data_IF_739228357241
#
_entry.id   IF_739228357241
#
_cell.length_a   1.000
_cell.length_b   1.000
_cell.length_c   1.000
_cell.angle_alpha   90.00
_cell.angle_beta   90.00
_cell.angle_gamma   90.00
#
_symmetry.space_group_name_H-M   'P 1'
#
loop_
_entity.id
_entity.type
_entity.pdbx_description
1 polymer ?
#
# COMPACT_ATOMS: atom_id res chain seq x y z
N UNK A 1 14.88 17.18 22.19
CA UNK A 1 13.72 16.91 22.76
C UNK A 1 13.50 15.42 22.25
N UNK A 2 13.12 14.49 23.17
CA UNK A 2 13.09 12.89 22.95
C UNK A 2 11.36 12.67 22.94
N UNK A 3 11.10 12.04 21.72
CA UNK A 3 9.85 11.66 20.86
C UNK A 3 9.96 9.50 21.41
N UNK A 4 9.53 9.80 22.79
CA UNK A 4 9.61 8.09 23.34
C UNK A 4 7.82 7.73 22.84
N UNK A 5 7.62 7.09 21.49
CA UNK A 5 6.43 6.35 20.95
C UNK A 5 5.65 5.00 21.67
N UNK A 6 4.65 5.76 22.67
CA UNK A 6 3.72 4.98 23.36
C UNK A 6 2.46 3.91 22.13
N UNK A 7 3.10 2.67 22.18
CA UNK A 7 2.38 1.89 21.76
C UNK A 7 0.91 1.42 22.94
N UNK A 8 -0.17 2.46 22.51
CA UNK A 8 -1.18 1.97 23.78
C UNK A 8 -2.09 1.24 22.80
N UNK A 9 -3.00 0.46 23.71
CA UNK A 9 -3.96 -0.67 23.36
C UNK A 9 -4.58 -0.04 22.90
N UNK A 10 -5.21 -0.94 21.64
CA UNK A 10 -6.90 -0.97 21.11
C UNK A 10 -7.52 -2.35 20.60
N UNK A 11 -8.60 -2.19 22.22
CA UNK A 11 -9.31 -3.47 22.00
C UNK A 11 -10.93 -3.10 22.35
N UNK A 12 -11.48 -2.72 21.63
CA UNK A 12 -13.07 -2.44 21.26
C UNK A 12 -13.74 -3.02 20.30
N UNK A 13 -14.17 -3.95 20.02
CA UNK A 13 -15.05 -4.28 19.00
C UNK A 13 -16.50 -4.86 19.02
N UNK A 14 -17.09 -4.14 18.94
CA UNK A 14 -18.91 -4.18 19.36
C UNK A 14 -19.42 -5.24 18.83
N UNK A 15 -20.39 -6.38 19.29
CA UNK A 15 -21.47 -7.34 18.90
C UNK A 15 -22.36 -7.27 18.33
N UNK A 16 -22.66 -7.64 17.15
CA UNK A 16 -23.97 -7.71 16.86
C UNK A 16 -23.97 -8.90 16.15
N UNK A 17 -24.97 -9.89 16.86
CA UNK A 17 -25.44 -11.14 16.58
C UNK A 17 -26.75 -11.12 15.56
N UNK A 18 -26.88 -12.29 14.93
CA UNK A 18 -28.13 -12.83 14.63
C UNK A 18 -28.00 -14.10 14.43
N UNK A 19 -29.31 -15.11 14.44
CA UNK A 19 -29.15 -16.38 14.87
C UNK A 19 -29.19 -16.95 14.04
N UNK A 20 -28.82 -18.48 13.84
CA UNK A 20 -29.25 -19.54 12.73
C UNK A 20 -30.43 -20.14 13.09
N UNK A 21 -30.84 -20.46 11.82
CA UNK A 21 -31.75 -21.39 11.22
C UNK A 21 -31.13 -22.85 10.88
N UNK A 22 -31.92 -23.84 11.27
CA UNK A 22 -31.34 -25.28 11.61
C UNK A 22 -31.90 -26.26 10.54
N UNK A 23 -31.49 -26.88 9.42
CA UNK A 23 -32.03 -27.37 8.35
C UNK A 23 -31.46 -29.02 8.26
N UNK A 24 -32.13 -29.72 8.96
CA UNK A 24 -32.06 -31.36 8.45
C UNK A 24 -31.15 -31.84 7.15
N UNK A 25 -30.91 -32.93 7.25
CA UNK A 25 -31.22 -34.09 6.83
C UNK A 25 -29.80 -35.52 6.23
N UNK A 26 -30.27 -36.42 7.55
CA UNK A 26 -29.48 -37.83 6.47
C UNK A 26 -28.93 -38.56 6.45
N UNK A 27 -28.23 -39.80 7.86
CA UNK A 27 -27.29 -40.62 7.78
C UNK A 27 -26.90 -41.63 6.45
N UNK A 28 -25.91 -41.58 5.63
CA UNK A 28 -25.95 -42.82 5.18
C UNK A 28 -24.12 -43.23 5.55
N UNK A 29 -24.17 -44.80 6.48
CA UNK A 29 -23.25 -44.91 6.94
C UNK A 29 -22.30 -46.09 5.75
N UNK A 30 -21.18 -45.59 5.42
CA UNK A 30 -20.23 -46.32 4.65
C UNK A 30 -18.75 -46.45 5.55
N UNK A 31 -18.56 -47.62 5.79
CA UNK A 31 -17.11 -48.30 6.23
C UNK A 31 -15.80 -47.60 6.86
N UNK A 32 -15.79 -47.89 8.24
CA UNK A 32 -14.35 -47.62 8.83
C UNK A 32 -13.24 -47.89 7.75
N UNK A 33 -12.12 -47.59 7.53
CA UNK A 33 -10.83 -47.79 7.57
C UNK A 33 -9.91 -47.08 8.62
N UNK A 34 -9.42 -48.23 9.56
CA UNK A 34 -8.76 -47.66 10.63
C UNK A 34 -7.34 -47.13 10.25
N UNK A 35 -7.46 -46.18 9.89
CA UNK A 35 -5.59 -45.23 10.17
C UNK A 35 -5.79 -45.04 11.72
N UNK A 36 -4.34 -45.52 12.24
CA UNK A 36 -4.01 -45.56 13.74
C UNK A 36 -3.78 -44.03 13.87
N UNK A 37 -4.53 -43.74 14.21
CA UNK A 37 -4.65 -42.05 14.90
C UNK A 37 -4.19 -42.07 16.07
N UNK A 38 -2.71 -41.72 16.23
CA UNK A 38 -2.12 -41.59 17.81
C UNK A 38 -2.89 -40.71 18.41
N UNK A 39 -3.40 -41.20 19.13
CA UNK A 39 -4.55 -40.69 20.24
C UNK A 39 -3.51 -39.50 21.07
N UNK A 40 -4.49 -38.51 20.81
CA UNK A 40 -3.85 -37.04 21.73
C UNK A 40 -4.19 -37.26 23.12
N UNK A 41 -2.82 -36.66 23.87
CA UNK A 41 -3.60 -36.74 25.29
C UNK A 41 -4.65 -36.20 25.85
N UNK A 42 -5.38 -37.12 26.48
CA UNK A 42 -6.56 -36.95 26.81
C UNK A 42 -6.51 -36.08 28.58
N UNK A 43 -7.00 -34.59 27.42
CA UNK A 43 -7.03 -33.20 28.92
C UNK A 43 -8.21 -33.82 29.79
N UNK A 44 -7.57 -33.79 31.53
CA UNK A 44 -8.46 -34.46 32.32
C UNK A 44 -10.10 -33.29 32.43
N UNK A 45 -10.97 -34.29 32.64
CA UNK A 45 -12.15 -34.12 32.42
C UNK A 45 -12.75 -33.05 33.57
N UNK A 46 -13.47 -32.21 33.41
CA UNK A 46 -13.56 -30.68 34.20
C UNK A 46 -14.16 -31.29 35.02
N UNK A 47 -14.58 -31.23 36.06
CA UNK A 47 -15.74 -31.46 37.25
C UNK A 47 -15.50 -29.62 38.03
N UNK A 48 -17.16 -29.44 37.39
CA UNK A 48 -17.51 -28.13 38.44
C UNK A 48 -18.29 -28.50 39.67
N UNK A 49 -17.71 -28.63 41.11
CA UNK A 49 -17.98 -28.40 42.16
C UNK A 49 -19.02 -27.94 42.97
N UNK A 50 -19.11 -26.61 42.39
CA UNK A 50 -20.34 -25.72 43.33
C UNK A 50 -20.46 -24.40 41.74
N UNK A 51 -21.43 -23.64 42.32
CA UNK A 51 -21.49 -22.19 42.26
C UNK A 51 -20.55 -21.23 41.37
N UNK A 52 -19.33 -21.21 42.27
CA UNK A 52 -18.54 -20.66 42.15
C UNK A 52 -17.63 -21.35 41.11
N UNK A 53 -17.16 -22.97 40.92
CA UNK A 53 -16.40 -23.42 39.89
C UNK A 53 -17.61 -23.03 38.59
N UNK A 54 -18.69 -23.07 38.88
CA UNK A 54 -19.81 -22.75 37.41
C UNK A 54 -19.16 -21.28 37.00
N UNK A 55 -19.25 -20.60 38.17
CA UNK A 55 -19.54 -18.64 37.69
C UNK A 55 -17.50 -18.93 37.13
N UNK A 56 -17.13 -19.58 37.38
CA UNK A 56 -15.38 -19.02 37.02
C UNK A 56 -14.95 -19.68 35.53
N UNK A 57 -15.78 -21.01 35.81
CA UNK A 57 -15.34 -21.78 34.11
C UNK A 57 -16.35 -21.04 33.19
N UNK A 58 -17.70 -20.91 33.49
CA UNK A 58 -18.41 -19.66 32.39
C UNK A 58 -18.04 -18.47 31.96
N UNK A 59 -17.02 -17.73 33.26
CA UNK A 59 -16.49 -16.53 33.31
C UNK A 59 -15.29 -16.49 32.17
N UNK A 60 -14.61 -17.59 32.15
CA UNK A 60 -13.10 -17.94 31.14
C UNK A 60 -13.97 -18.50 30.07
N UNK A 61 -15.12 -19.05 29.16
CA UNK A 61 -15.55 -19.61 28.54
C UNK A 61 -16.20 -17.83 27.60
N UNK A 62 -16.22 -17.43 28.45
CA UNK A 62 -17.18 -16.02 28.36
C UNK A 62 -16.21 -14.62 27.78
N UNK A 63 -14.98 -15.22 28.47
CA UNK A 63 -13.93 -13.97 27.92
C UNK A 63 -13.23 -14.51 26.87
N UNK A 64 -13.23 -15.45 25.96
CA UNK A 64 -13.20 -16.06 24.74
C UNK A 64 -14.21 -15.83 23.64
N UNK A 65 -15.04 -14.53 23.86
CA UNK A 65 -15.65 -14.28 22.95
C UNK A 65 -14.76 -13.77 21.68
N UNK A 66 -14.65 -14.06 20.44
CA UNK A 66 -14.00 -13.30 19.28
C UNK A 66 -12.58 -13.68 19.37
N UNK A 67 -12.05 -14.30 20.53
CA UNK A 67 -10.56 -15.04 20.30
C UNK A 67 -10.16 -15.85 19.32
N UNK A 68 -11.00 -16.75 18.85
CA UNK A 68 -10.04 -17.94 18.40
C UNK A 68 -10.91 -17.33 16.40
N UNK A 69 -11.56 -16.31 16.26
CA UNK A 69 -11.21 -15.70 15.12
C UNK A 69 -10.13 -15.01 14.92
N UNK A 70 -10.08 -14.13 16.15
CA UNK A 70 -8.51 -13.06 16.23
C UNK A 70 -7.29 -13.48 15.80
N UNK A 71 -7.39 -14.98 17.03
CA UNK A 71 -5.80 -16.20 16.79
C UNK A 71 -6.08 -16.06 15.08
N UNK A 72 -6.97 -16.82 14.24
CA UNK A 72 -7.04 -17.39 13.42
C UNK A 72 -6.37 -16.26 12.43
N UNK A 73 -7.04 -15.17 12.60
CA UNK A 73 -6.73 -13.68 11.31
C UNK A 73 -5.82 -13.36 11.48
N UNK A 74 -4.99 -13.22 12.89
CA UNK A 74 -3.88 -12.43 13.17
C UNK A 74 -2.88 -13.05 12.75
N UNK A 75 -2.57 -13.92 13.69
CA UNK A 75 -1.87 -15.14 13.67
C UNK A 75 -1.24 -16.24 12.81
N UNK A 76 -2.64 -16.85 11.87
CA UNK A 76 -3.14 -17.44 10.97
C UNK A 76 -2.67 -19.00 11.65
N UNK A 77 -2.89 -18.79 12.90
CA UNK A 77 -3.08 -20.29 13.59
C UNK A 77 -4.46 -20.89 13.37
N UNK A 78 -4.39 -22.06 12.71
CA UNK A 78 -5.25 -23.07 11.97
C UNK A 78 -5.59 -23.62 13.76
N UNK A 79 -6.86 -24.54 13.16
CA UNK A 79 -7.14 -25.64 14.23
C UNK A 79 -6.17 -26.60 14.79
N UNK A 80 -5.60 -26.82 13.40
CA UNK A 80 -4.47 -27.93 14.11
C UNK A 80 -3.48 -27.97 14.44
N UNK A 81 -2.67 -26.61 14.73
CA UNK A 81 -1.82 -25.61 15.24
C UNK A 81 -2.50 -25.51 16.60
N UNK A 82 -3.78 -25.33 16.71
CA UNK A 82 -4.57 -24.97 18.60
C UNK A 82 -4.01 -25.55 19.63
N UNK A 83 -3.74 -26.54 19.81
CA UNK A 83 -2.71 -27.24 20.95
C UNK A 83 -1.56 -26.56 21.11
N UNK A 84 -0.53 -26.45 20.43
CA UNK A 84 0.37 -26.31 20.33
C UNK A 84 0.50 -24.22 21.11
N UNK A 85 -0.87 -23.76 20.25
CA UNK A 85 -0.97 -22.23 20.93
C UNK A 85 -1.40 -22.17 22.10
N UNK A 86 -2.11 -22.75 22.42
CA UNK A 86 -2.82 -23.36 24.07
C UNK A 86 -1.45 -23.58 25.01
N UNK A 87 -0.78 -24.56 24.92
CA UNK A 87 0.44 -25.00 25.75
C UNK A 87 1.87 -23.32 25.54
N UNK A 88 1.44 -23.01 24.79
CA UNK A 88 2.34 -21.83 24.51
C UNK A 88 1.69 -20.87 25.59
N UNK A 89 0.27 -20.60 25.26
CA UNK A 89 -0.52 -19.58 26.08
C UNK A 89 -0.10 -19.97 27.60
N UNK A 90 -0.18 -21.19 28.01
CA UNK A 90 -0.56 -21.91 29.65
C UNK A 90 0.92 -21.77 30.17
N UNK A 91 2.04 -21.97 29.07
CA UNK A 91 3.49 -21.61 29.89
C UNK A 91 3.96 -19.95 30.47
N UNK A 92 3.28 -18.88 29.27
CA UNK A 92 3.03 -17.63 28.98
C UNK A 92 2.46 -17.32 30.35
N UNK A 93 1.35 -17.56 30.96
CA UNK A 93 0.88 -17.70 32.05
C UNK A 93 1.28 -17.66 33.31
N UNK A 94 2.17 -18.93 33.08
CA UNK A 94 3.22 -19.32 34.32
C UNK A 94 4.28 -18.88 34.57
N UNK A 95 4.91 -18.75 33.41
CA UNK A 95 6.18 -18.44 33.06
C UNK A 95 6.89 -16.39 33.11
N UNK A 96 5.22 -15.33 33.50
CA UNK A 96 5.00 -14.28 33.25
C UNK A 96 5.80 -13.77 33.79
N UNK A 97 6.19 -13.62 35.08
CA UNK A 97 7.45 -13.01 35.86
C UNK A 97 8.90 -13.10 35.30
N UNK A 98 9.14 -14.30 34.85
CA UNK A 98 10.50 -15.40 34.50
C UNK A 98 11.16 -14.31 33.63
N UNK A 99 12.71 -13.78 34.64
CA UNK A 99 13.21 -12.76 33.81
C UNK A 99 13.74 -13.25 32.17
N UNK A 100 14.21 -14.82 32.22
CA UNK A 100 14.95 -15.62 30.68
C UNK A 100 13.20 -15.30 29.85
N UNK A 101 12.25 -15.57 30.71
CA UNK A 101 11.14 -16.04 29.96
C UNK A 101 10.64 -14.53 29.40
N UNK A 102 10.76 -13.43 29.78
CA UNK A 102 10.46 -12.28 29.37
C UNK A 102 11.48 -11.41 28.86
N UNK A 103 12.89 -11.96 28.97
CA UNK A 103 13.54 -11.69 27.76
C UNK A 103 13.41 -12.39 26.67
N UNK A 104 13.08 -13.83 25.95
CA UNK A 104 12.85 -14.80 24.86
C UNK A 104 11.72 -14.17 24.35
N UNK A 105 10.58 -14.12 25.42
CA UNK A 105 9.31 -13.51 24.71
C UNK A 105 9.14 -12.13 23.85
N UNK A 106 10.30 -11.34 24.38
CA UNK A 106 10.60 -9.75 23.66
C UNK A 106 11.36 -10.25 22.34
N UNK A 107 12.26 -11.08 22.57
CA UNK A 107 13.10 -11.25 21.54
C UNK A 107 12.07 -11.79 20.37
N UNK A 108 10.81 -12.91 20.46
CA UNK A 108 9.69 -13.29 19.38
C UNK A 108 9.01 -12.07 19.21
N UNK A 109 8.78 -11.16 19.75
CA UNK A 109 7.92 -9.84 19.78
C UNK A 109 8.74 -8.83 18.55
N UNK A 110 9.95 -8.93 18.63
CA UNK A 110 10.70 -8.31 18.42
C UNK A 110 11.28 -8.51 16.57
N UNK A 111 11.32 -10.02 16.72
CA UNK A 111 11.54 -10.80 15.15
C UNK A 111 10.23 -10.43 14.41
N UNK A 112 9.31 -10.40 14.90
CA UNK A 112 7.75 -10.10 13.73
C UNK A 112 7.78 -9.03 13.57
N UNK A 113 8.19 -8.31 14.75
CA UNK A 113 8.42 -6.53 14.09
C UNK A 113 9.56 -6.41 12.91
N UNK A 114 10.51 -7.06 12.71
CA UNK A 114 11.88 -7.23 12.00
C UNK A 114 11.41 -7.71 10.71
N UNK A 115 10.75 -8.64 10.95
CA UNK A 115 10.47 -9.30 9.53
C UNK A 115 9.06 -8.45 9.03
N UNK A 116 8.00 -8.29 9.29
CA UNK A 116 6.84 -7.79 9.00
C UNK A 116 7.56 -5.61 8.24
N UNK A 117 8.58 -5.26 9.21
CA UNK A 117 8.33 -4.07 9.11
C UNK A 117 9.44 -3.45 8.75
N UNK A 118 11.06 -4.46 8.99
CA UNK A 118 12.33 -4.12 8.29
C UNK A 118 12.97 -4.83 7.17
N UNK A 119 12.57 -5.90 7.09
CA UNK A 119 13.00 -6.94 6.41
C UNK A 119 12.39 -6.65 4.92
N UNK A 120 10.68 -6.38 5.12
CA UNK A 120 9.68 -6.11 3.89
C UNK A 120 9.92 -4.51 3.31
N UNK A 121 10.43 -4.22 4.23
CA UNK A 121 11.33 -2.63 3.36
C UNK A 121 12.82 -2.71 2.88
N UNK A 122 13.31 -3.09 3.04
CA UNK A 122 14.95 -3.26 2.29
C UNK A 122 15.41 -3.37 1.21
N UNK A 123 14.10 -4.05 0.40
CA UNK A 123 14.05 -4.64 -0.65
C UNK A 123 13.63 -4.10 -1.55
N UNK A 124 12.36 -3.27 -0.98
CA UNK A 124 12.00 -2.12 -1.63
C UNK A 124 12.75 -0.42 -1.79
N UNK A 125 13.40 0.03 -0.82
CA UNK A 125 14.34 0.84 -0.88
C UNK A 125 15.34 0.69 -1.84
N UNK A 126 16.08 -0.67 -2.01
CA UNK A 126 17.05 -0.71 -2.91
C UNK A 126 16.44 -1.08 -4.42
N UNK A 127 15.09 -1.53 -4.45
CA UNK A 127 14.74 -1.76 -5.54
C UNK A 127 15.45 -0.84 -7.46
N UNK A 128 15.48 -1.35 -8.07
CA UNK A 128 15.57 -0.59 -9.52
C UNK A 128 17.82 -0.31 -9.22
N UNK A 129 18.32 -0.69 -7.92
CA UNK A 129 19.19 -0.35 -7.56
C UNK A 129 20.08 -1.20 -8.13
N UNK A 130 22.02 -1.37 -8.39
CA UNK A 130 22.63 -2.24 -7.93
C UNK A 130 23.10 -3.06 -6.75
N UNK A 131 22.14 -2.68 -6.45
CA UNK A 131 22.58 -2.87 -4.59
C UNK A 131 21.88 -4.44 -4.41
N UNK A 132 22.35 -5.12 -3.96
CA UNK A 132 21.73 -6.40 -3.39
C UNK A 132 21.56 -6.55 -1.48
N UNK A 133 20.19 -7.39 -1.61
CA UNK A 133 20.06 -7.57 -0.04
C UNK A 133 20.80 -8.84 0.24
N UNK A 134 21.26 -8.80 1.00
CA UNK A 134 22.30 -10.07 2.02
C UNK A 134 21.49 -9.95 3.46
N UNK A 135 20.14 -10.73 3.47
CA UNK A 135 19.66 -10.73 4.81
C UNK A 135 20.48 -11.60 5.99
N UNK A 136 21.50 -12.66 5.80
CA UNK A 136 22.65 -13.00 6.98
C UNK A 136 23.52 -12.03 7.58
N UNK A 137 23.99 -10.89 6.32
CA UNK A 137 24.97 -9.76 6.79
C UNK A 137 23.85 -8.44 7.54
N UNK A 138 22.72 -8.61 6.82
CA UNK A 138 21.76 -7.60 7.63
C UNK A 138 21.47 -7.82 9.16
N UNK A 139 20.83 -9.11 9.46
CA UNK A 139 21.07 -9.90 10.67
C UNK A 139 22.08 -9.93 11.48
N UNK A 140 23.42 -10.44 10.84
CA UNK A 140 24.47 -9.95 11.58
C UNK A 140 24.97 -8.81 12.22
N UNK A 141 24.49 -7.51 11.42
CA UNK A 141 25.09 -6.29 11.65
C UNK A 141 24.22 -5.55 12.71
N UNK A 142 22.40 -6.40 12.35
CA UNK A 142 21.57 -5.89 13.46
C UNK A 142 21.90 -6.59 14.56
N UNK A 143 22.03 -8.03 14.97
CA UNK A 143 22.59 -8.51 16.46
C UNK A 143 23.62 -8.10 16.54
N UNK A 144 24.65 -7.37 16.39
CA UNK A 144 25.93 -7.22 16.71
C UNK A 144 25.72 -5.19 17.09
N UNK A 145 24.73 -4.85 16.83
CA UNK A 145 24.19 -3.11 17.05
C UNK A 145 23.75 -3.32 18.32
N UNK A 146 22.73 -4.57 18.57
CA UNK A 146 21.66 -4.62 19.89
C UNK A 146 22.86 -5.17 21.01
N UNK A 147 23.83 -5.98 20.70
CA UNK A 147 24.79 -6.44 21.57
C UNK A 147 25.90 -5.14 22.36
N UNK A 148 25.49 -3.99 21.52
CA UNK A 148 26.86 -2.74 21.53
C UNK A 148 27.90 -2.88 20.99
N UNK A 149 28.12 -4.34 19.80
CA UNK A 149 28.74 -4.31 19.07
C UNK A 149 29.38 -3.25 18.07
N UNK A 150 30.77 -2.61 18.07
CA UNK A 150 30.89 -1.43 17.22
C UNK A 150 32.39 -2.02 16.65
N UNK A 151 32.79 -3.03 16.65
CA UNK A 151 33.98 -3.85 16.25
C UNK A 151 34.02 -3.34 14.40
N UNK A 152 33.48 -3.28 13.65
CA UNK A 152 33.03 -3.07 12.25
C UNK A 152 32.31 -1.83 12.20
N UNK A 153 31.18 -1.43 12.87
CA UNK A 153 30.95 0.08 12.37
C UNK A 153 30.27 0.72 14.04
N UNK A 154 30.24 1.96 14.18
CA UNK A 154 29.83 2.46 15.00
C UNK A 154 28.50 2.44 15.08
N UNK A 155 27.48 3.02 15.52
CA UNK A 155 26.13 3.10 15.06
C UNK A 155 25.97 4.32 13.82
N UNK A 156 26.36 5.40 14.68
CA UNK A 156 26.87 6.91 13.73
C UNK A 156 27.67 6.66 12.26
N UNK A 157 29.09 5.70 12.58
CA UNK A 157 29.38 5.36 10.66
C UNK A 157 28.57 4.64 9.97
N UNK A 158 27.74 3.54 10.23
CA UNK A 158 26.96 2.63 9.48
C UNK A 158 26.16 3.39 9.17
N UNK A 159 25.12 4.33 9.64
CA UNK A 159 24.68 5.44 9.42
C UNK A 159 24.65 6.18 8.42
N UNK A 160 26.01 7.06 8.60
CA UNK A 160 26.57 8.02 7.30
C UNK A 160 27.22 6.91 6.10
N UNK A 161 27.49 5.97 6.25
CA UNK A 161 27.75 4.81 5.03
C UNK A 161 26.43 4.81 4.39
N UNK A 162 25.74 4.14 5.28
CA UNK A 162 24.10 3.67 4.66
C UNK A 162 23.59 5.09 4.09
N UNK A 163 23.58 6.18 4.62
CA UNK A 163 22.84 7.10 3.79
C UNK A 163 23.91 7.93 2.52
N UNK A 164 24.98 8.15 2.63
CA UNK A 164 25.67 8.02 0.70
C UNK A 164 25.92 7.12 0.16
N UNK A 165 25.73 5.87 0.52
CA UNK A 165 25.72 4.88 -0.91
C UNK A 165 24.49 4.66 -1.11
N UNK A 166 23.58 4.88 -0.25
CA UNK A 166 22.01 5.31 -1.18
C UNK A 166 21.34 6.33 -1.74
N UNK A 167 22.44 7.44 -1.63
CA UNK A 167 22.22 8.63 -2.23
C UNK A 167 22.79 8.35 -3.50
N UNK A 168 23.76 7.62 -3.44
CA UNK A 168 24.57 7.74 -5.15
C UNK A 168 23.65 5.98 -5.45
N UNK A 169 23.14 5.49 -5.07
CA UNK A 169 22.86 4.27 -5.60
C UNK A 169 21.02 4.89 -6.48
N UNK A 170 20.43 5.54 -5.73
CA UNK A 170 19.76 6.27 -6.18
C UNK A 170 19.80 7.35 -7.15
N UNK A 171 21.01 7.97 -7.17
CA UNK A 171 21.58 9.29 -8.07
C UNK A 171 21.54 8.45 -9.43
N UNK A 172 22.24 7.30 -9.82
CA UNK A 172 22.51 6.62 -10.52
C UNK A 172 21.17 5.75 -11.33
N UNK A 173 20.64 5.53 -10.14
CA UNK A 173 19.35 4.46 -10.60
C UNK A 173 18.21 5.61 -11.77
N UNK A 174 18.47 6.85 -10.86
CA UNK A 174 17.14 7.72 -11.39
C UNK A 174 17.60 8.19 -12.95
N UNK A 175 19.01 8.56 -12.76
CA UNK A 175 19.91 8.70 -14.16
C UNK A 175 19.35 7.88 -15.47
N UNK A 176 19.84 6.53 -14.82
CA UNK A 176 19.01 5.24 -15.80
C UNK A 176 17.82 5.60 -15.91
N UNK A 177 17.35 5.89 -15.31
CA UNK A 177 15.64 5.54 -15.47
C UNK A 177 15.21 6.56 -16.60
N UNK A 178 15.89 8.29 -16.24
CA UNK A 178 15.38 9.27 -16.56
C UNK A 178 16.01 9.16 -18.28
N UNK A 179 17.17 8.76 -18.42
CA UNK A 179 17.70 8.26 -19.86
C UNK A 179 16.66 7.53 -20.70
N UNK A 180 16.63 6.24 -20.02
CA UNK A 180 15.36 5.16 -20.91
C UNK A 180 14.22 6.09 -21.08
N UNK A 181 13.79 6.94 -19.79
CA UNK A 181 12.32 7.51 -20.09
C UNK A 181 12.67 8.72 -21.83
N UNK A 182 13.70 9.12 -21.99
CA UNK A 182 14.30 10.43 -22.65
C UNK A 182 14.45 9.15 -23.84
N UNK A 183 14.89 8.18 -24.10
CA UNK A 183 15.33 7.14 -25.75
C UNK A 183 14.03 6.92 -25.60
N UNK A 184 12.90 6.14 -24.85
CA UNK A 184 12.15 5.92 -25.35
C UNK A 184 11.20 7.34 -26.11
N UNK A 185 10.96 8.38 -25.33
CA UNK A 185 10.60 9.90 -26.21
C UNK A 185 10.92 9.34 -27.34
N UNK A 186 12.33 9.88 -27.56
CA UNK A 186 13.03 9.79 -28.87
C UNK A 186 12.85 9.30 -30.01
N UNK A 187 12.17 7.59 -29.26
CA UNK A 187 11.82 6.85 -30.50
C UNK A 187 10.46 6.77 -30.94
N UNK A 188 9.48 7.11 -29.64
CA UNK A 188 8.02 7.37 -30.17
C UNK A 188 7.71 8.62 -31.05
N UNK A 189 8.51 9.27 -30.75
CA UNK A 189 8.30 10.55 -32.08
C UNK A 189 8.31 9.90 -33.29
N UNK A 190 9.07 8.88 -33.70
CA UNK A 190 9.27 9.12 -35.17
C UNK A 190 8.35 7.80 -35.80
N UNK A 191 7.08 7.51 -34.75
CA UNK A 191 5.88 6.57 -35.25
C UNK A 191 4.74 7.53 -35.80
N UNK A 192 4.40 6.88 -36.81
CA UNK A 192 3.66 6.98 -37.58
C UNK A 192 2.17 7.83 -36.92
N UNK A 193 1.76 9.36 -36.78
CA UNK A 193 0.66 9.84 -36.57
C UNK A 193 0.92 10.41 -35.06
N UNK A 194 2.21 10.59 -34.66
CA UNK A 194 2.82 11.23 -33.75
C UNK A 194 2.81 12.67 -34.11
N UNK A 195 3.15 13.56 -32.93
CA UNK A 195 3.33 14.87 -32.98
C UNK A 195 4.01 15.38 -31.95
N UNK A 196 4.89 15.79 -32.31
CA UNK A 196 5.47 16.54 -30.32
C UNK A 196 5.26 18.15 -30.69
N UNK A 197 4.78 19.00 -29.68
CA UNK A 197 5.16 20.00 -29.88
C UNK A 197 6.19 21.24 -29.13
N UNK A 198 6.39 22.16 -29.40
CA UNK A 198 7.50 22.96 -28.82
C UNK A 198 7.76 22.81 -27.59
N UNK A 199 6.88 22.33 -26.50
CA UNK A 199 7.35 22.51 -25.35
C UNK A 199 7.99 20.91 -25.18
N UNK A 200 7.62 19.71 -25.67
CA UNK A 200 7.65 18.52 -25.86
C UNK A 200 6.80 17.69 -25.71
N UNK A 201 5.48 18.41 -25.43
CA UNK A 201 4.70 17.14 -25.99
C UNK A 201 4.33 16.40 -26.87
N UNK A 202 4.26 14.73 -26.80
CA UNK A 202 3.91 14.39 -28.07
C UNK A 202 2.44 13.60 -27.74
N UNK A 203 1.29 13.85 -28.88
CA UNK A 203 0.13 12.95 -28.73
C UNK A 203 0.24 12.92 -29.74
N UNK A 204 -0.90 11.57 -29.96
CA UNK A 204 -1.67 11.00 -31.24
C UNK A 204 -2.71 10.78 -31.07
N UNK A 205 -3.62 11.55 -32.17
CA UNK A 205 -5.09 11.69 -32.49
C UNK A 205 -5.78 10.13 -32.75
N UNK A 206 -6.12 10.07 -31.97
CA UNK A 206 -7.05 8.68 -31.62
C UNK A 206 -8.48 8.53 -32.92
N UNK A 207 -9.12 9.47 -31.92
CA UNK A 207 -10.44 10.26 -32.56
C UNK A 207 -10.09 11.87 -32.51
N UNK A 208 -11.01 12.80 -33.58
CA UNK A 208 -11.12 13.82 -33.33
C UNK A 208 -12.86 14.09 -33.07
N UNK A 209 -12.95 15.12 -32.05
CA UNK A 209 -14.20 15.17 -31.48
C UNK A 209 -14.24 16.75 -32.57
N UNK A 210 -16.15 17.06 -32.52
CA UNK A 210 -16.61 18.33 -32.89
C UNK A 210 -17.34 19.07 -31.86
N UNK A 211 -16.51 19.13 -30.48
CA UNK A 211 -17.33 19.60 -29.85
C UNK A 211 -16.84 21.02 -29.23
N UNK A 212 -16.55 21.50 -28.19
CA UNK A 212 -16.08 23.04 -27.67
C UNK A 212 -14.53 22.42 -27.06
N UNK A 213 -13.87 23.40 -27.51
CA UNK A 213 -12.16 23.23 -27.03
C UNK A 213 -12.64 24.08 -25.35
N UNK A 214 -11.67 23.63 -24.52
CA UNK A 214 -11.98 23.84 -23.35
C UNK A 214 -10.34 25.63 -23.46
N UNK A 215 -10.89 26.63 -22.70
CA UNK A 215 -10.34 27.64 -22.03
C UNK A 215 -9.27 26.70 -20.19
N UNK A 216 -8.30 27.37 -20.38
CA UNK A 216 -7.72 27.10 -18.95
C UNK A 216 -8.40 27.43 -17.54
N UNK A 217 -9.92 28.02 -17.66
CA UNK A 217 -10.13 27.94 -16.70
C UNK A 217 -11.43 27.05 -16.21
N UNK A 218 -11.93 26.70 -17.54
CA UNK A 218 -12.98 25.67 -18.27
C UNK A 218 -12.99 24.63 -17.58
N UNK A 219 -13.96 23.59 -16.81
CA UNK A 219 -14.40 22.44 -16.37
C UNK A 219 -13.93 21.33 -17.70
N UNK A 220 -13.21 20.41 -17.88
CA UNK A 220 -13.46 19.25 -18.82
C UNK A 220 -13.54 18.02 -18.07
N UNK A 221 -14.51 17.00 -18.31
CA UNK A 221 -14.96 15.88 -17.65
C UNK A 221 -14.00 14.74 -18.89
N UNK A 222 -13.39 14.01 -18.46
CA UNK A 222 -12.82 12.90 -19.18
C UNK A 222 -12.89 11.75 -18.51
N UNK A 223 -12.69 11.06 -19.21
CA UNK A 223 -12.10 9.29 -19.10
C UNK A 223 -11.00 9.36 -19.30
N UNK A 224 -9.69 8.63 -18.71
CA UNK A 224 -8.13 8.19 -18.79
C UNK A 224 -8.21 7.28 -18.56
N UNK A 225 -6.51 6.59 -18.81
CA UNK A 225 -5.94 5.70 -18.35
C UNK A 225 -4.38 6.37 -18.26
N UNK A 226 -3.68 6.37 -17.68
CA UNK A 226 -2.09 6.87 -17.40
C UNK A 226 -1.23 5.61 -16.83
N UNK A 227 -0.34 5.13 -17.71
CA UNK A 227 0.36 4.17 -17.26
C UNK A 227 2.18 5.03 -17.57
N UNK A 228 3.35 3.94 -16.72
CA UNK A 228 4.31 4.58 -17.67
C UNK A 228 4.53 3.32 -18.77
N UNK A 229 6.02 3.96 -19.32
CA UNK A 229 6.68 3.46 -20.56
C UNK A 229 6.54 1.73 -20.39
N UNK A 230 7.13 1.54 -18.69
CA UNK A 230 7.09 -0.48 -18.73
C UNK A 230 5.46 -0.92 -19.09
N UNK A 231 4.49 -0.66 -18.79
CA UNK A 231 3.12 -0.38 -19.05
C UNK A 231 2.09 -0.14 -17.72
N UNK A 232 2.99 -0.33 -16.53
CA UNK A 232 2.72 0.18 -14.93
C UNK A 232 1.44 1.08 -15.12
N UNK A 233 0.54 0.86 -14.90
CA UNK A 233 -1.11 1.36 -14.98
C UNK A 233 -0.88 2.15 -13.20
N UNK A 234 -0.88 3.30 -13.41
CA UNK A 234 -0.65 4.18 -12.44
C UNK A 234 -2.17 4.86 -11.60
N UNK A 235 -2.67 5.38 -12.83
CA UNK A 235 -4.04 6.01 -12.35
C UNK A 235 -5.04 5.66 -13.55
N UNK A 236 -6.40 5.58 -13.42
CA UNK A 236 -7.32 5.22 -13.92
C UNK A 236 -8.89 5.77 -13.76
N UNK A 237 -9.75 6.05 -14.27
CA UNK A 237 -10.80 6.67 -14.20
C UNK A 237 -11.64 5.60 -14.27
N UNK A 238 -11.19 4.69 -14.94
CA UNK A 238 -12.39 3.72 -15.45
C UNK A 238 -12.45 2.56 -14.11
N UNK A 239 -11.28 2.52 -13.57
CA UNK A 239 -11.98 2.08 -11.97
C UNK A 239 -12.72 2.28 -10.94
N UNK A 240 -13.27 3.50 -11.01
CA UNK A 240 -13.90 4.40 -10.19
C UNK A 240 -15.46 4.64 -10.49
N UNK A 241 -16.48 5.13 -9.96
CA UNK A 241 -17.74 5.09 -9.85
C UNK A 241 -18.07 6.80 -9.64
N UNK A 242 -18.80 7.58 -10.63
CA UNK A 242 -18.77 7.16 -11.88
C UNK A 242 -17.04 7.25 -12.59
N UNK A 243 -17.22 6.53 -13.75
CA UNK A 243 -15.74 6.49 -14.41
C UNK A 243 -15.18 7.42 -14.78
N UNK A 244 -16.41 8.57 -14.57
CA UNK A 244 -15.09 10.00 -15.27
C UNK A 244 -14.95 10.72 -14.36
N UNK A 245 -13.64 12.03 -14.74
CA UNK A 245 -13.35 12.63 -14.03
C UNK A 245 -13.56 14.12 -14.28
N UNK A 246 -13.85 15.24 -13.19
CA UNK A 246 -13.89 16.44 -14.07
C UNK A 246 -12.44 17.40 -13.83
N UNK A 247 -12.04 17.72 -14.45
CA UNK A 247 -10.21 19.13 -14.55
C UNK A 247 -10.55 20.18 -14.79
N UNK A 248 -10.01 21.02 -14.22
CA UNK A 248 -9.72 22.39 -14.96
C UNK A 248 -7.81 22.14 -15.29
N UNK A 249 -8.18 22.67 -16.66
CA UNK A 249 -6.49 22.47 -17.30
C UNK A 249 -5.30 23.24 -16.26
N UNK A 250 -5.82 24.49 -15.92
CA UNK A 250 -4.87 24.70 -15.09
C UNK A 250 -4.59 24.40 -13.96
N UNK A 251 -5.08 23.23 -13.09
CA UNK A 251 -5.30 22.91 -12.30
C UNK A 251 -4.33 20.95 -12.26
N UNK A 252 -3.74 20.76 -13.39
CA UNK A 252 -3.22 19.93 -13.34
C UNK A 252 -1.90 19.99 -14.22
N UNK A 253 -0.88 18.76 -14.12
CA UNK A 253 0.22 18.72 -14.56
C UNK A 253 0.60 19.69 -16.12
N UNK A 254 1.37 20.55 -16.52
CA UNK A 254 1.78 21.23 -17.72
C UNK A 254 1.32 20.43 -18.99
N UNK A 255 1.64 19.06 -19.30
CA UNK A 255 1.33 18.48 -20.64
C UNK A 255 -0.29 18.99 -20.81
N UNK A 256 -1.23 17.88 -19.41
CA UNK A 256 -2.76 17.71 -19.52
C UNK A 256 -2.95 19.46 -19.73
N UNK A 257 -2.62 20.29 -19.44
CA UNK A 257 -2.67 21.47 -19.22
C UNK A 257 -3.01 21.95 -21.20
N UNK A 258 -1.97 21.99 -21.12
CA UNK A 258 -1.51 21.97 -22.92
C UNK A 258 -2.28 21.02 -23.62
N UNK A 259 -2.58 20.09 -23.64
CA UNK A 259 -3.22 18.50 -24.61
C UNK A 259 -5.02 19.67 -24.12
N UNK A 260 -5.28 19.59 -23.14
CA UNK A 260 -6.98 19.61 -22.50
C UNK A 260 -7.40 21.29 -23.46
N UNK A 261 -6.47 21.88 -23.99
CA UNK A 261 -6.53 23.18 -24.27
C UNK A 261 -6.58 22.72 -25.71
N UNK A 262 -6.52 22.20 -26.69
CA UNK A 262 -6.51 21.55 -27.70
C UNK A 262 -7.18 20.23 -28.11
N UNK A 263 -7.71 19.65 -27.27
CA UNK A 263 -8.73 18.67 -27.53
C UNK A 263 -10.08 19.22 -27.55
N UNK A 264 -10.33 19.24 -28.52
CA UNK A 264 -12.36 19.29 -28.57
C UNK A 264 -13.00 18.08 -28.20
N UNK A 265 -14.16 18.76 -27.63
CA UNK A 265 -15.15 17.57 -26.77
C UNK A 265 -15.74 16.32 -27.83
N UNK A 266 -15.75 14.98 -27.64
CA UNK A 266 -15.95 13.94 -28.04
C UNK A 266 -14.25 13.30 -28.37
N UNK A 267 -12.83 13.70 -28.31
CA UNK A 267 -11.58 13.51 -28.97
C UNK A 267 -11.29 12.30 -27.80
N UNK A 268 -10.13 11.31 -28.62
CA UNK A 268 -9.73 10.35 -27.90
C UNK A 268 -8.12 10.58 -28.25
N UNK A 269 -7.40 11.17 -27.37
CA UNK A 269 -5.90 11.52 -27.36
C UNK A 269 -5.37 10.06 -27.04
N UNK A 270 -4.30 10.30 -27.48
CA UNK A 270 -3.25 9.31 -26.66
C UNK A 270 -2.07 10.50 -26.59
N UNK A 271 -1.58 10.59 -25.13
CA UNK A 271 -0.23 11.69 -24.32
C UNK A 271 0.86 10.99 -24.11
N UNK A 272 1.86 11.48 -24.43
CA UNK A 272 3.48 11.08 -24.28
C UNK A 272 3.98 12.25 -23.37
N UNK A 273 3.77 12.78 -22.28
CA UNK A 273 4.43 13.80 -21.78
C UNK A 273 5.66 13.28 -21.08
N UNK A 274 6.86 14.33 -21.23
CA UNK A 274 7.69 14.22 -20.77
C UNK A 274 7.93 14.47 -19.15
N UNK A 275 9.14 14.82 -18.16
CA UNK A 275 8.73 14.39 -17.21
C UNK A 275 8.89 16.05 -16.74
N UNK A 276 9.24 17.10 -17.65
CA UNK A 276 9.06 18.48 -17.27
C UNK A 276 8.39 18.89 -17.35
N UNK A 277 6.83 18.11 -18.01
CA UNK A 277 5.34 18.51 -18.43
C UNK A 277 4.70 17.83 -17.30
N UNK A 278 5.53 16.60 -16.94
CA UNK A 278 4.58 16.17 -15.60
C UNK A 278 5.31 16.49 -14.46
N UNK A 279 5.78 15.42 -13.67
CA UNK A 279 6.00 15.48 -12.24
C UNK A 279 7.59 15.80 -11.90
N UNK A 280 8.32 16.26 -12.83
CA UNK A 280 9.69 16.31 -12.93
C UNK A 280 10.38 15.42 -12.24
N UNK A 281 11.63 15.53 -11.64
CA UNK A 281 12.43 14.97 -10.61
C UNK A 281 11.46 14.35 -9.01
N UNK A 282 10.53 14.89 -8.60
CA UNK A 282 10.00 14.54 -7.64
C UNK A 282 8.95 13.22 -8.07
N UNK A 283 9.25 12.05 -6.96
CA UNK A 283 8.30 10.88 -6.72
C UNK A 283 6.78 11.60 -6.50
N UNK A 284 6.23 10.75 -7.67
CA UNK A 284 4.37 10.87 -7.44
C UNK A 284 3.59 9.89 -7.39
N UNK A 285 3.46 9.42 -6.19
CA UNK A 285 2.59 7.61 -5.39
C UNK A 285 3.48 6.91 -6.00
N UNK A 286 2.87 5.99 -7.21
CA UNK A 286 3.26 5.35 -8.10
C UNK A 286 4.14 5.83 -8.81
N UNK A 287 4.52 6.54 -9.49
CA UNK A 287 5.43 7.46 -10.65
C UNK A 287 6.57 7.90 -9.79
N UNK A 288 7.77 6.99 -10.93
CA UNK A 288 9.13 7.33 -10.28
C UNK A 288 9.41 8.91 -10.92
N UNK A 289 10.91 9.41 -9.98
CA UNK A 289 11.11 10.77 -10.54
C UNK A 289 10.96 10.74 -11.63
N UNK A 290 11.29 11.51 -12.75
CA UNK A 290 11.85 11.68 -14.17
C UNK A 290 10.87 10.53 -15.15
N UNK A 291 9.90 10.52 -14.85
CA UNK A 291 8.96 9.22 -15.47
C UNK A 291 8.73 10.24 -16.46
N UNK A 292 8.45 9.54 -17.89
CA UNK A 292 7.53 9.98 -19.06
C UNK A 292 6.14 9.33 -18.77
N UNK A 293 5.40 10.26 -18.98
CA UNK A 293 3.67 9.55 -18.85
C UNK A 293 3.01 9.39 -20.16
N UNK A 294 2.26 8.65 -20.09
CA UNK A 294 1.97 7.54 -20.89
C UNK A 294 -0.10 7.95 -20.95
N UNK A 295 -0.66 9.05 -21.62
CA UNK A 295 -2.41 8.53 -20.99
C UNK A 295 -2.93 8.63 -22.04
N UNK A 296 -4.20 7.71 -21.98
CA UNK A 296 -5.48 7.61 -23.17
C UNK A 296 -6.25 8.37 -22.72
N UNK A 297 -6.41 9.46 -23.45
CA UNK A 297 -7.48 10.46 -22.57
C UNK A 297 -8.82 10.96 -23.52
N UNK A 298 -9.94 10.70 -23.43
CA UNK A 298 -11.49 10.53 -24.09
C UNK A 298 -11.76 12.00 -23.33
N UNK A 299 -12.45 13.09 -23.73
CA UNK A 299 -12.65 14.29 -23.54
C UNK A 299 -13.98 14.25 -23.63
N UNK A 300 -15.18 14.12 -22.58
CA UNK A 300 -16.48 13.82 -22.69
C UNK A 300 -17.39 14.55 -22.71
N UNK A 301 -16.92 16.43 -21.96
CA UNK A 301 -17.54 16.84 -22.18
C UNK A 301 -16.55 19.02 -21.51
N UNK A 302 -17.14 19.67 -22.03
CA UNK A 302 -16.06 20.68 -21.70
C UNK A 302 -17.59 21.97 -21.10
N UNK A 303 -17.33 21.77 -19.96
CA UNK A 303 -18.47 23.42 -19.18
C UNK A 303 -17.42 24.57 -19.04
N UNK A 304 -18.08 25.88 -19.44
CA UNK A 304 -17.41 27.06 -19.22
C UNK A 304 -17.40 27.14 -17.37
N UNK A 305 -16.02 27.80 -16.98
CA UNK A 305 -16.25 28.22 -15.16
C UNK A 305 -17.42 29.63 -15.54
N UNK A 306 -17.87 29.09 -14.61
CA UNK A 306 -19.08 29.76 -13.84
C UNK A 306 -18.67 31.77 -13.84
N UNK A 307 -18.72 32.21 -14.57
CA UNK A 307 -18.16 33.98 -14.90
C UNK A 307 -18.32 34.63 -13.30
N UNK A 308 -17.11 34.85 -12.68
CA UNK A 308 -17.20 35.79 -11.22
C UNK A 308 -18.31 37.00 -11.86
N UNK A 309 -19.22 37.46 -11.21
CA UNK A 309 -20.03 38.26 -11.31
C UNK A 309 -19.03 39.19 -11.04
N UNK A 310 -19.48 40.53 -11.86
CA UNK A 310 -18.44 41.84 -11.57
C UNK A 310 -18.95 42.11 -10.20
N UNK A 311 -17.98 42.62 -9.17
CA UNK A 311 -17.97 42.88 -8.16
C UNK A 311 -18.58 44.61 -8.13
N UNK A 312 -20.08 44.65 -7.20
CA UNK A 312 -20.90 45.47 -7.01
C UNK A 312 -20.18 46.20 -6.73
N UNK A 313 -19.31 47.56 -6.86
CA UNK A 313 -19.31 48.69 -6.63
C UNK A 313 -20.12 49.40 -5.44
N UNK A 314 -20.31 49.32 -4.54
CA UNK A 314 -21.38 49.78 -3.39
C UNK A 314 -21.13 51.32 -3.30
N UNK A 315 -21.44 51.97 -4.29
CA UNK A 315 -21.21 53.20 -3.94
C UNK A 315 -21.86 54.20 -2.73
N UNK A 316 -21.13 54.27 -1.68
CA UNK A 316 -21.79 54.45 -0.37
C UNK A 316 -21.68 56.29 -0.46
N UNK A 317 -23.18 57.12 -1.34
CA UNK A 317 -23.08 58.35 -0.82
C UNK A 317 -23.63 58.71 0.14
N UNK A 318 -22.43 59.69 0.83
CA UNK A 318 -23.47 60.60 2.09
C UNK A 318 -24.32 61.19 1.58
#
# INVERSE_FOLDING_TARGET
MKRILFIAALFAAAAISTPATAGKKKDKKKVQTETVEQAAPVEPVVVLADQNDTLNYAAGVNATRGLLQYIQNKFGVDNAHMPIFIEGLKEGLDKADNAEFKARAAGYQIAEVVKQNILANVDKEIAGTTATFKQPIFMQGFFDAVKGDSTVFTLKDASMYYQEEMTELKRVRDERYKKENEEWLAENAKQEGIVTTESGLQYRVVKMGTGAVAESSDKVTVKYEGKLIDGTVFDSSYTRTPDTSTFSPKQVIAGWNEALTKMPAGSVWELYIPENLGYGSRQAGKIPPYSTLIFTVEVVSVSKAAEKAPATSKNNKR
#
